data_IF_587614228026
#
_entry.id   IF_587614228026
#
_cell.length_a   1.000
_cell.length_b   1.000
_cell.length_c   1.000
_cell.angle_alpha   90.00
_cell.angle_beta   90.00
_cell.angle_gamma   90.00
#
_symmetry.space_group_name_H-M   'P 1'
#
loop_
_entity.id
_entity.type
_entity.pdbx_description
1 polymer ?
#
# COMPACT_ATOMS: atom_id res chain seq x y z
N UNK A 1 -8.00 2.27 2.79
CA UNK A 1 -9.05 2.63 2.56
C UNK A 1 -10.47 1.43 2.52
N UNK A 2 -11.11 1.94 3.17
CA UNK A 2 -12.10 0.81 2.80
C UNK A 2 -12.12 0.22 1.91
N UNK A 3 -12.46 0.93 0.67
CA UNK A 3 -12.47 0.30 -0.52
C UNK A 3 -11.32 -0.44 -1.88
N UNK A 4 -10.29 0.04 -1.39
CA UNK A 4 -8.52 0.15 -2.06
C UNK A 4 -7.12 -0.01 -0.80
N UNK A 5 -6.05 -0.35 -1.51
CA UNK A 5 -5.13 -0.05 -0.74
C UNK A 5 -3.93 0.50 -1.86
N UNK A 6 -3.26 1.29 -0.52
CA UNK A 6 -1.91 2.23 -1.31
C UNK A 6 -0.67 1.08 -0.48
N UNK A 7 0.34 1.13 -1.12
CA UNK A 7 1.52 0.44 -0.67
C UNK A 7 2.92 0.48 -0.97
N UNK A 8 3.90 1.48 -0.31
CA UNK A 8 5.24 1.29 -0.77
C UNK A 8 6.04 -0.38 -0.68
N UNK A 9 6.38 -0.54 -1.34
CA UNK A 9 6.80 -2.22 -1.94
C UNK A 9 8.14 -2.29 -2.82
N UNK A 10 9.09 -3.16 -2.06
CA UNK A 10 10.22 -3.35 -3.15
C UNK A 10 9.93 -5.16 -3.23
N UNK A 11 10.33 -4.85 -4.63
CA UNK A 11 10.35 -6.70 -5.04
C UNK A 11 11.48 -7.41 -5.38
N UNK A 12 11.76 -8.56 -5.31
CA UNK A 12 13.17 -9.03 -5.69
C UNK A 12 13.29 -8.84 -7.85
N UNK A 13 13.99 -9.23 -8.14
CA UNK A 13 14.27 -9.16 -9.44
C UNK A 13 13.42 -10.46 -10.03
N UNK A 14 13.35 -11.64 -9.68
CA UNK A 14 12.65 -13.03 -10.13
C UNK A 14 11.77 -13.31 -8.33
N UNK A 15 10.43 -13.44 -8.57
CA UNK A 15 9.52 -13.85 -9.84
C UNK A 15 8.79 -12.22 -10.02
N UNK A 16 9.29 -11.34 -9.30
CA UNK A 16 9.01 -9.14 -9.90
C UNK A 16 7.97 -9.43 -9.48
N UNK A 17 6.94 -8.02 -9.39
CA UNK A 17 5.97 -7.85 -8.54
C UNK A 17 5.13 -8.36 -9.29
N UNK A 18 4.56 -8.71 -10.56
CA UNK A 18 3.53 -9.14 -11.16
C UNK A 18 2.92 -10.04 -10.37
N UNK A 19 4.00 -10.99 -10.24
CA UNK A 19 3.84 -12.74 -9.59
C UNK A 19 3.59 -12.29 -8.37
N UNK A 20 4.33 -11.50 -7.55
CA UNK A 20 3.58 -10.91 -5.86
C UNK A 20 2.52 -10.61 -6.00
N UNK A 21 2.29 -9.81 -6.72
CA UNK A 21 0.73 -9.14 -6.44
C UNK A 21 -0.37 -10.33 -6.62
N UNK A 22 0.01 -10.55 -7.62
CA UNK A 22 -1.01 -11.82 -8.90
C UNK A 22 -1.30 -12.46 -7.04
N UNK A 23 -0.12 -13.30 -6.27
CA UNK A 23 -0.44 -14.22 -5.30
C UNK A 23 -0.92 -13.92 -4.07
N UNK A 24 -0.52 -12.32 -3.69
CA UNK A 24 -1.07 -11.96 -2.61
C UNK A 24 -2.58 -11.85 -2.42
N UNK A 25 -2.89 -10.78 -4.35
CA UNK A 25 -4.30 -10.78 -4.08
C UNK A 25 -5.53 -12.41 -3.98
N UNK A 26 -4.50 -13.06 -4.75
CA UNK A 26 -5.24 -14.77 -4.62
C UNK A 26 -5.55 -15.02 -3.01
N UNK A 27 -4.57 -14.54 -2.40
CA UNK A 27 -4.24 -15.37 -0.71
C UNK A 27 -5.59 -14.94 -0.12
N UNK A 28 -5.31 -13.33 -0.05
CA UNK A 28 -6.68 -12.27 0.18
C UNK A 28 -8.10 -12.52 -0.11
N UNK A 29 -7.92 -12.77 -1.45
CA UNK A 29 -9.68 -13.26 -1.80
C UNK A 29 -9.96 -14.79 -1.05
N UNK A 30 -8.91 -15.80 -1.32
CA UNK A 30 -9.43 -17.36 -0.72
C UNK A 30 -9.72 -16.89 0.96
N UNK A 31 -8.38 -15.72 1.65
CA UNK A 31 -8.95 -15.90 3.14
C UNK A 31 -9.78 -15.24 3.59
N UNK A 32 -10.01 -14.26 2.95
CA UNK A 32 -10.55 -12.61 3.90
C UNK A 32 -11.56 -12.53 2.56
N UNK A 33 -12.02 -13.42 1.71
CA UNK A 33 -13.37 -13.26 0.81
C UNK A 33 -12.82 -11.64 0.12
N UNK A 34 -12.08 -11.13 -0.33
CA UNK A 34 -11.69 -9.59 -0.50
C UNK A 34 -11.66 -10.35 -2.20
N UNK A 35 -12.94 -9.16 -3.00
CA UNK A 35 -13.19 -8.92 -4.05
C UNK A 35 -12.15 -7.89 -5.07
N UNK A 36 -11.45 -8.51 -5.56
CA UNK A 36 -10.64 -7.24 -6.02
C UNK A 36 -11.26 -6.70 -7.28
N UNK A 37 -10.72 -5.76 -7.16
CA UNK A 37 -10.64 -5.01 -8.98
C UNK A 37 -9.53 -5.51 -9.76
N UNK A 38 -9.88 -5.70 -11.10
CA UNK A 38 -8.75 -6.48 -12.03
C UNK A 38 -7.94 -5.31 -12.58
N UNK A 39 -6.51 -6.12 -12.42
CA UNK A 39 -5.27 -5.14 -12.78
C UNK A 39 -5.21 -4.88 -11.53
N UNK A 40 -4.08 -3.49 -11.38
CA UNK A 40 -3.42 -2.79 -10.09
C UNK A 40 -2.76 -1.77 -11.07
N UNK A 41 -2.57 -0.55 -10.48
CA UNK A 41 -1.89 0.29 -10.67
C UNK A 41 -0.05 0.71 -9.72
N UNK A 42 0.63 0.81 -10.85
CA UNK A 42 2.02 0.96 -10.06
C UNK A 42 2.36 1.77 -10.76
N UNK A 43 3.37 2.37 -9.93
CA UNK A 43 4.62 3.53 -10.37
C UNK A 43 5.83 3.37 -9.86
N UNK A 44 6.82 3.49 -10.53
CA UNK A 44 8.14 3.42 -10.24
C UNK A 44 8.79 4.58 -9.37
N UNK A 45 9.02 3.80 -8.30
CA UNK A 45 9.78 5.15 -7.88
C UNK A 45 11.34 4.80 -8.33
N UNK A 46 12.12 6.10 -8.11
CA UNK A 46 13.75 6.48 -8.21
C UNK A 46 14.27 6.74 -7.60
N UNK A 47 14.04 7.55 -6.68
CA UNK A 47 14.51 8.41 -5.33
C UNK A 47 14.08 8.75 -4.40
N UNK A 48 14.87 8.42 -3.29
CA UNK A 48 14.47 8.72 -1.68
C UNK A 48 13.24 10.29 -1.96
N UNK A 49 13.27 10.84 -2.22
CA UNK A 49 12.75 12.10 -2.63
C UNK A 49 11.38 11.89 -2.47
N UNK A 50 11.23 11.23 -3.67
CA UNK A 50 9.72 10.33 -4.31
C UNK A 50 9.17 9.30 -3.25
N UNK A 51 10.07 8.93 -2.92
CA UNK A 51 9.78 7.60 -2.07
C UNK A 51 9.11 8.07 -0.50
N UNK A 52 9.94 9.66 0.18
CA UNK A 52 8.83 9.87 1.18
C UNK A 52 7.87 10.87 0.48
N UNK A 53 7.76 11.65 -0.18
CA UNK A 53 6.24 12.55 -1.18
C UNK A 53 5.38 11.38 -1.10
N UNK A 54 5.67 10.13 -1.94
CA UNK A 54 4.49 8.65 -1.42
C UNK A 54 4.19 8.70 -0.26
N UNK A 55 5.16 8.25 0.47
CA UNK A 55 4.75 7.78 2.07
C UNK A 55 3.76 8.85 2.15
N UNK A 56 4.17 10.27 2.60
CA UNK A 56 3.58 11.38 3.51
C UNK A 56 2.04 10.97 2.48
N UNK A 57 2.09 10.85 1.18
CA UNK A 57 1.00 10.59 0.64
C UNK A 57 -0.31 9.34 0.56
N UNK A 58 0.47 8.78 1.10
CA UNK A 58 -0.51 7.33 1.52
C UNK A 58 -1.05 7.73 2.52
N UNK A 59 -0.03 8.34 4.28
CA UNK A 59 -0.36 8.61 4.86
C UNK A 59 -1.21 9.53 4.95
N UNK A 60 -1.61 10.57 4.13
CA UNK A 60 -2.23 11.72 4.23
C UNK A 60 -3.86 11.12 3.52
N UNK A 61 -4.17 10.41 2.61
CA UNK A 61 -5.17 10.15 2.17
C UNK A 61 -6.32 9.65 3.04
N UNK A 62 -6.43 8.61 4.12
CA UNK A 62 -7.49 8.67 4.90
C UNK A 62 -8.32 10.06 5.51
N UNK A 63 -6.82 10.69 5.84
CA UNK A 63 -7.93 12.25 6.24
C UNK A 63 -8.77 13.14 5.07
N UNK A 64 -7.48 13.25 3.98
CA UNK A 64 -8.42 13.39 2.77
C UNK A 64 -9.55 12.96 2.24
N UNK A 65 -9.54 11.84 2.93
CA UNK A 65 -11.00 10.87 2.08
C UNK A 65 -12.16 11.07 3.57
N UNK A 66 -11.43 12.01 4.60
CA UNK A 66 -12.87 12.13 5.67
C UNK A 66 -12.40 11.02 6.92
N UNK A 67 -11.83 9.95 6.44
CA UNK A 67 -11.80 8.47 7.42
C UNK A 67 -11.45 8.91 8.66
N UNK A 68 -11.07 9.96 9.30
CA UNK A 68 -10.11 10.14 10.02
C UNK A 68 -9.39 11.92 10.57
N UNK A 69 -9.40 12.23 11.83
CA UNK A 69 -9.31 13.65 11.83
C UNK A 69 -7.60 14.12 12.07
N UNK A 70 -6.99 12.66 11.83
CA UNK A 70 -5.75 12.82 12.15
C UNK A 70 -4.94 11.52 10.77
N UNK A 71 -3.73 11.43 10.60
CA UNK A 71 -3.13 10.23 10.31
C UNK A 71 -2.55 9.03 10.76
N UNK A 72 -2.14 9.51 12.43
CA UNK A 72 -1.91 8.89 13.22
C UNK A 72 -3.33 8.30 14.46
N UNK A 73 -4.74 8.70 13.96
CA UNK A 73 -5.64 8.53 14.40
C UNK A 73 -6.64 6.94 12.92
N UNK A 74 -5.55 6.85 12.10
CA UNK A 74 -5.74 5.74 10.87
C UNK A 74 -5.67 4.47 11.21
N UNK A 75 -6.34 3.18 12.25
CA UNK A 75 -5.67 2.22 12.68
C UNK A 75 -6.03 1.21 11.43
N UNK A 76 -5.67 1.62 10.06
CA UNK A 76 -6.03 0.41 9.11
C UNK A 76 -4.36 0.69 8.53
N UNK A 77 -3.23 1.11 9.06
CA UNK A 77 -2.03 1.37 8.15
C UNK A 77 -0.72 0.68 9.16
N UNK A 78 0.09 0.23 8.42
CA UNK A 78 1.48 -0.69 8.93
C UNK A 78 2.85 0.25 8.38
N UNK A 79 3.91 0.35 8.89
CA UNK A 79 4.56 0.71 8.66
C UNK A 79 6.12 -0.29 9.27
N UNK A 80 7.25 -0.92 8.39
CA UNK A 80 8.30 -1.42 9.13
C UNK A 80 8.93 -0.35 10.03
N UNK A 81 9.40 -1.37 11.40
CA UNK A 81 9.88 -0.84 12.34
C UNK A 81 11.02 -0.39 12.29
N UNK A 82 11.88 -0.72 11.23
CA UNK A 82 12.87 0.05 11.08
C UNK A 82 13.74 1.21 10.50
N UNK A 83 12.22 2.02 10.13
CA UNK A 83 12.82 3.49 9.69
C UNK A 83 11.81 4.35 10.76
N UNK A 84 11.29 4.53 11.80
CA UNK A 84 11.04 5.00 12.57
C UNK A 84 11.80 5.67 13.85
N UNK A 85 12.95 6.11 12.89
CA UNK A 85 14.13 6.81 13.99
C UNK A 85 14.75 7.54 13.16
#
# INVERSE_FOLDING_TARGET
MPDHVHALLAFPREPGMSVVIRNWKRGAARLQGVRWQENYFDHRIRTKAEAQEKWHYIRRNPVVKGLCAKEENWPHWWANSSEAR
#
